data_IF_092507565717
#
_entry.id   IF_092507565717
#
_cell.length_a   1.000
_cell.length_b   1.000
_cell.length_c   1.000
_cell.angle_alpha   90.00
_cell.angle_beta   90.00
_cell.angle_gamma   90.00
#
_symmetry.space_group_name_H-M   'P 1'
#
loop_
_entity.id
_entity.type
_entity.pdbx_description
1 polymer ?
#
# COMPACT_ATOMS: atom_id res chain seq x y z
N UNK A 1 -61.45 -53.71 4.20
CA UNK A 1 -61.47 -52.40 4.73
C UNK A 1 -60.28 -51.89 4.49
N UNK A 2 -59.45 -50.78 4.06
CA UNK A 2 -57.68 -51.02 3.00
C UNK A 2 -57.30 -49.65 4.33
N UNK A 3 -55.89 -49.59 3.77
CA UNK A 3 -55.43 -48.53 3.75
C UNK A 3 -54.80 -48.26 5.34
N UNK A 4 -53.41 -47.81 5.61
CA UNK A 4 -52.05 -47.09 4.78
C UNK A 4 -50.95 -47.11 4.78
N UNK A 5 -50.40 -47.56 4.37
CA UNK A 5 -48.66 -47.35 4.66
C UNK A 5 -48.64 -45.68 4.62
N UNK A 6 -47.98 -44.83 5.49
CA UNK A 6 -47.49 -43.61 5.36
C UNK A 6 -45.71 -44.01 5.42
N UNK A 7 -44.92 -44.08 4.75
CA UNK A 7 -44.14 -43.49 4.49
C UNK A 7 -43.78 -41.66 4.42
N UNK A 8 -43.15 -41.18 5.12
CA UNK A 8 -42.40 -39.71 5.31
C UNK A 8 -41.28 -39.77 5.03
N UNK A 9 -40.27 -39.99 4.26
CA UNK A 9 -39.75 -38.80 4.10
C UNK A 9 -38.41 -38.28 4.24
N UNK A 10 -37.99 -38.43 4.80
CA UNK A 10 -36.42 -37.43 5.04
C UNK A 10 -36.38 -36.40 5.25
N UNK A 11 -36.52 -35.75 6.51
CA UNK A 11 -35.37 -34.41 6.83
C UNK A 11 -34.31 -33.97 6.19
N UNK A 12 -34.00 -33.03 5.64
CA UNK A 12 -32.98 -32.71 4.98
C UNK A 12 -32.16 -32.51 6.23
N UNK A 13 -30.68 -32.81 6.40
CA UNK A 13 -29.78 -32.67 7.25
C UNK A 13 -29.52 -31.41 6.74
N UNK A 14 -30.28 -29.97 6.79
CA UNK A 14 -29.50 -28.38 7.15
C UNK A 14 -27.71 -28.39 8.04
N UNK A 15 -27.09 -29.27 7.05
CA UNK A 15 -25.85 -28.69 7.57
C UNK A 15 -25.80 -27.45 7.22
N UNK A 16 -25.57 -26.54 8.44
CA UNK A 16 -25.40 -25.01 8.41
C UNK A 16 -24.07 -24.80 7.94
N UNK A 17 -23.88 -24.50 6.72
CA UNK A 17 -22.05 -24.73 6.71
C UNK A 17 -22.28 -23.04 7.14
N UNK A 18 -21.51 -22.93 7.83
CA UNK A 18 -20.44 -21.93 8.61
C UNK A 18 -19.68 -21.40 7.73
N UNK A 19 -19.82 -19.90 7.31
CA UNK A 19 -19.31 -18.80 5.99
C UNK A 19 -17.83 -18.61 7.10
N UNK A 20 -17.07 -19.48 6.67
CA UNK A 20 -15.42 -18.59 7.85
C UNK A 20 -15.24 -17.66 6.94
N UNK A 21 -15.48 -16.39 6.86
CA UNK A 21 -15.03 -15.06 6.36
C UNK A 21 -13.70 -14.34 7.25
N UNK A 22 -13.26 -14.07 6.34
CA UNK A 22 -11.86 -13.06 6.81
C UNK A 22 -12.25 -11.70 7.44
N UNK A 23 -11.45 -11.31 8.78
CA UNK A 23 -11.89 -10.25 9.34
C UNK A 23 -11.47 -9.11 8.86
N UNK A 24 -12.21 -8.12 8.77
CA UNK A 24 -12.00 -7.04 7.97
C UNK A 24 -12.40 -6.04 8.84
N UNK A 25 -12.08 -4.28 8.45
CA UNK A 25 -12.45 -3.02 8.79
C UNK A 25 -13.09 -2.08 8.22
N UNK A 26 -14.04 -1.49 8.23
CA UNK A 26 -14.48 -1.27 7.17
C UNK A 26 -13.95 0.86 7.51
N UNK A 27 -14.12 0.77 6.32
CA UNK A 27 -13.48 2.54 5.75
C UNK A 27 -14.71 3.32 5.56
N UNK A 28 -14.59 5.07 5.75
CA UNK A 28 -15.76 5.87 6.04
C UNK A 28 -16.42 5.99 4.45
N UNK A 29 -15.86 5.41 3.11
CA UNK A 29 -16.12 5.44 1.62
C UNK A 29 -16.61 4.32 1.33
N UNK A 30 -16.93 3.03 2.55
CA UNK A 30 -17.98 2.13 2.56
C UNK A 30 -16.65 0.99 1.69
N UNK A 31 -15.18 1.21 1.46
CA UNK A 31 -14.21 0.03 1.33
C UNK A 31 -14.04 -0.80 2.49
N UNK A 32 -13.58 -1.66 2.76
CA UNK A 32 -13.26 -2.84 3.70
C UNK A 32 -11.38 -2.94 3.56
N UNK A 33 -10.99 -3.55 4.66
CA UNK A 33 -9.67 -3.85 4.89
C UNK A 33 -9.31 -4.53 5.82
N UNK A 34 -8.44 -5.92 5.27
CA UNK A 34 -7.59 -7.09 5.77
C UNK A 34 -6.48 -6.72 6.23
N UNK A 35 -5.91 -7.08 7.46
CA UNK A 35 -4.70 -7.04 7.64
C UNK A 35 -4.25 -8.49 8.53
N UNK A 36 -3.90 -9.41 7.28
CA UNK A 36 -3.06 -10.31 8.08
C UNK A 36 -2.46 -10.83 9.15
N UNK A 37 -2.71 -11.55 10.07
CA UNK A 37 -1.67 -11.21 11.77
C UNK A 37 -1.83 -12.78 11.72
N UNK A 38 -1.99 -13.74 11.33
CA UNK A 38 -1.94 -15.04 11.57
C UNK A 38 -1.16 -15.85 10.02
N UNK A 39 -0.30 -17.26 10.23
CA UNK A 39 0.05 -17.49 9.25
C UNK A 39 -1.79 -18.76 8.93
N UNK A 40 -1.76 -18.88 7.83
CA UNK A 40 -2.73 -19.51 7.06
C UNK A 40 -2.06 -20.31 5.73
N UNK A 41 -3.07 -21.48 5.81
CA UNK A 41 -3.00 -22.12 4.21
C UNK A 41 -3.75 -21.52 2.94
N UNK A 42 -2.29 -21.73 2.30
CA UNK A 42 -3.02 -20.84 0.69
C UNK A 42 -4.37 -21.30 0.09
N UNK A 43 -4.93 -22.40 0.35
CA UNK A 43 -5.75 -23.35 -0.20
C UNK A 43 -7.14 -22.84 0.73
N UNK A 44 -6.86 -22.23 2.16
CA UNK A 44 -8.24 -22.73 3.02
C UNK A 44 -8.61 -21.08 3.12
N UNK A 45 -7.23 -20.40 2.84
CA UNK A 45 -7.61 -18.42 2.35
C UNK A 45 -7.78 -18.33 1.38
N UNK A 46 -7.57 -19.26 0.24
CA UNK A 46 -8.08 -18.78 -0.76
C UNK A 46 -10.27 -18.98 -1.17
N UNK A 47 -10.75 -19.85 -0.20
CA UNK A 47 -11.41 -20.33 0.12
C UNK A 47 -12.52 -19.41 1.34
N UNK A 48 -11.47 -18.98 2.31
CA UNK A 48 -12.13 -17.72 2.47
C UNK A 48 -11.91 -16.49 2.11
N UNK A 49 -11.28 -16.23 1.42
CA UNK A 49 -11.21 -14.97 0.38
C UNK A 49 -12.77 -15.23 -0.58
N UNK A 50 -12.59 -15.67 -1.27
CA UNK A 50 -13.79 -16.16 -2.21
C UNK A 50 -15.32 -16.08 -1.47
N UNK A 51 -15.46 -16.40 -0.05
CA UNK A 51 -16.44 -16.25 0.68
C UNK A 51 -16.61 -14.89 0.94
N UNK A 52 -15.67 -14.03 1.83
CA UNK A 52 -15.46 -13.21 1.44
C UNK A 52 -15.93 -12.23 1.01
N UNK A 53 -15.27 -11.90 -0.46
CA UNK A 53 -16.06 -11.33 -1.33
C UNK A 53 -17.12 -11.67 -1.91
N UNK A 54 -17.95 -12.60 -2.05
CA UNK A 54 -19.47 -12.48 -1.81
C UNK A 54 -20.20 -12.00 -1.30
N UNK A 55 -19.56 -12.23 0.43
CA UNK A 55 -20.17 -11.48 1.64
C UNK A 55 -19.72 -9.64 1.10
N UNK A 56 -18.94 -9.26 1.04
CA UNK A 56 -18.97 -8.15 0.87
C UNK A 56 -19.24 -7.22 -0.44
N UNK A 57 -19.58 -8.05 -1.90
CA UNK A 57 -20.39 -7.88 -2.90
C UNK A 57 -21.94 -7.55 -2.33
N UNK A 58 -22.24 -8.65 -1.81
CA UNK A 58 -23.64 -8.50 -1.41
C UNK A 58 -23.98 -7.18 -0.52
N UNK A 59 -23.35 -6.71 0.49
CA UNK A 59 -23.21 -5.69 1.67
C UNK A 59 -22.69 -4.43 0.49
N UNK A 60 -22.55 -4.65 -0.92
CA UNK A 60 -22.30 -3.57 -1.62
C UNK A 60 -20.69 -2.74 -1.27
N UNK A 61 -20.19 -3.49 -1.14
CA UNK A 61 -18.53 -3.02 -0.36
C UNK A 61 -17.98 -2.29 -2.12
N UNK A 62 -17.30 -1.65 -1.96
CA UNK A 62 -16.62 -0.95 -2.73
C UNK A 62 -14.81 -1.25 -3.32
N UNK A 63 -13.98 -0.82 -2.54
CA UNK A 63 -12.73 -0.82 -2.41
C UNK A 63 -12.41 -2.74 -1.17
N UNK A 64 -11.65 -3.35 -1.90
CA UNK A 64 -11.56 -4.33 -0.79
C UNK A 64 -9.81 -4.11 -0.97
N UNK A 65 -9.41 -3.93 0.54
CA UNK A 65 -7.39 -4.03 0.79
C UNK A 65 -7.16 -5.08 1.35
N UNK A 66 -6.25 -5.49 1.35
CA UNK A 66 -4.88 -6.63 1.70
C UNK A 66 -4.36 -6.41 1.88
N UNK A 67 -3.58 -6.15 3.22
CA UNK A 67 -2.41 -5.97 3.98
C UNK A 67 -1.75 -7.36 4.36
N UNK A 68 -0.65 -8.14 3.17
CA UNK A 68 0.18 -9.10 3.26
C UNK A 68 1.09 -8.87 4.58
N UNK A 69 1.61 -8.86 5.42
CA UNK A 69 3.24 -8.96 6.00
C UNK A 69 3.89 -9.84 4.87
N UNK A 70 5.03 -9.92 5.22
CA UNK A 70 6.12 -10.59 4.64
C UNK A 70 6.12 -11.78 4.64
N UNK A 71 5.77 -12.31 5.95
CA UNK A 71 5.90 -13.79 6.43
C UNK A 71 4.87 -14.07 5.53
N UNK A 72 3.57 -13.70 5.02
CA UNK A 72 2.22 -14.24 4.71
C UNK A 72 2.28 -13.96 3.27
N UNK A 73 4.05 -14.10 2.49
CA UNK A 73 3.82 -14.07 0.92
C UNK A 73 3.31 -15.33 0.21
N UNK A 74 3.18 -16.35 0.45
CA UNK A 74 2.43 -17.55 0.35
C UNK A 74 0.96 -17.33 -0.16
N UNK A 75 0.36 -16.58 0.84
CA UNK A 75 -1.11 -15.87 0.48
C UNK A 75 -0.97 -14.68 -1.20
N UNK A 76 0.09 -14.32 -1.73
CA UNK A 76 -0.06 -13.15 -2.59
C UNK A 76 -0.63 -13.93 -3.97
N UNK A 77 -0.33 -15.14 -3.93
CA UNK A 77 -0.76 -16.16 -5.94
C UNK A 77 -2.59 -16.53 -5.09
N UNK A 78 -2.64 -16.74 -4.46
CA UNK A 78 -4.55 -16.60 -4.36
C UNK A 78 -4.86 -15.67 -4.35
N UNK A 79 -4.56 -14.63 -3.45
CA UNK A 79 -5.02 -13.10 -3.57
C UNK A 79 -5.15 -12.45 -4.92
N UNK A 80 -4.24 -12.86 -5.79
CA UNK A 80 -4.25 -12.03 -7.39
C UNK A 80 -5.27 -13.29 -8.15
N UNK A 81 -5.43 -13.89 -7.96
CA UNK A 81 -6.05 -15.48 -8.67
C UNK A 81 -7.36 -14.59 -8.38
N UNK A 82 -7.63 -14.06 -7.37
CA UNK A 82 -9.33 -13.43 -6.70
C UNK A 82 -9.24 -12.50 -7.78
N UNK A 83 -8.52 -12.10 -8.72
CA UNK A 83 -8.45 -10.72 -9.06
C UNK A 83 -7.88 -9.85 -8.55
N UNK A 84 -7.89 -9.36 -7.55
CA UNK A 84 -6.38 -8.35 -7.01
C UNK A 84 -5.21 -7.88 -7.78
N UNK A 85 -5.09 -6.51 -7.65
CA UNK A 85 -3.80 -5.99 -7.97
C UNK A 85 -3.10 -5.58 -6.88
N UNK A 86 -1.68 -5.82 -7.04
CA UNK A 86 -0.72 -4.58 -6.16
C UNK A 86 -1.14 -3.34 -6.71
N UNK A 87 -1.59 -2.64 -5.27
CA UNK A 87 -1.48 -0.72 -4.86
C UNK A 87 0.26 -0.94 -4.70
N UNK A 88 1.16 -0.57 -3.31
CA UNK A 88 2.30 -0.59 -2.97
C UNK A 88 2.88 -1.57 -2.05
N UNK A 89 4.26 -1.42 -2.01
CA UNK A 89 4.85 -2.24 -1.23
C UNK A 89 5.69 -1.28 -0.13
N UNK A 90 5.71 -2.08 1.18
CA UNK A 90 7.08 -1.16 2.30
C UNK A 90 8.01 -2.79 1.77
N UNK A 91 9.36 -2.52 2.89
CA UNK A 91 10.14 -3.25 2.83
C UNK A 91 9.96 -4.51 4.05
N UNK A 92 8.30 -4.89 4.69
CA UNK A 92 7.71 -5.83 5.52
C UNK A 92 6.18 -5.88 4.63
N UNK A 93 5.75 -5.46 3.67
CA UNK A 93 4.57 -5.97 3.52
C UNK A 93 4.10 -5.28 2.28
N UNK A 94 3.24 -6.15 1.62
CA UNK A 94 2.60 -5.89 0.28
C UNK A 94 1.45 -5.75 0.76
N UNK A 95 0.48 -4.61 -0.17
CA UNK A 95 -0.71 -3.81 -0.08
C UNK A 95 -1.40 -4.37 -1.34
N UNK A 96 -2.14 -4.99 -1.48
CA UNK A 96 -3.12 -5.89 -2.86
C UNK A 96 -4.29 -4.93 -2.65
N UNK A 97 -5.07 -4.15 -3.69
CA UNK A 97 -6.65 -3.91 -3.44
C UNK A 97 -7.17 -4.72 -4.78
N UNK A 98 -8.19 -4.36 -4.22
CA UNK A 98 -9.46 -4.40 -5.64
C UNK A 98 -10.73 -4.00 -5.59
N UNK A 99 -11.25 -3.55 -6.56
CA UNK A 99 -12.20 -2.51 -6.78
C UNK A 99 -13.59 -3.75 -7.70
N UNK A 100 -14.71 -3.41 -6.28
CA UNK A 100 -15.86 -4.45 -6.71
C UNK A 100 -16.37 -4.18 -7.76
N UNK A 101 -17.23 -2.84 -7.09
CA UNK A 101 -18.14 -2.20 -8.88
C UNK A 101 -17.91 -2.06 -9.53
N UNK A 102 -18.75 -2.48 -10.59
CA UNK A 102 -18.07 -2.42 -12.46
C UNK A 102 -18.18 -1.16 -12.72
N UNK A 103 -18.64 0.26 -11.83
CA UNK A 103 -18.56 1.13 -11.84
C UNK A 103 -17.02 1.96 -11.85
N UNK A 104 -16.96 2.99 -12.66
CA UNK A 104 -15.19 3.62 -12.53
C UNK A 104 -14.68 3.21 -11.38
N UNK A 105 -13.03 3.18 -11.20
CA UNK A 105 -12.44 2.63 -10.10
C UNK A 105 -12.27 3.75 -9.51
N UNK A 106 -12.65 3.95 -8.02
CA UNK A 106 -11.88 5.22 -7.68
C UNK A 106 -10.76 5.32 -6.59
N UNK A 107 -10.24 3.98 -6.33
CA UNK A 107 -9.19 4.05 -5.59
C UNK A 107 -7.85 5.07 -5.94
N UNK A 108 -7.12 5.52 -5.20
CA UNK A 108 -6.15 6.16 -5.51
C UNK A 108 -4.83 5.37 -6.00
N UNK A 109 -4.33 5.66 -7.27
CA UNK A 109 -3.31 5.16 -7.70
C UNK A 109 -1.92 5.52 -6.49
N UNK A 110 -1.06 4.46 -6.56
CA UNK A 110 -0.05 4.05 -5.96
C UNK A 110 0.97 5.50 -5.75
N UNK A 111 1.89 5.77 -5.17
CA UNK A 111 3.02 6.79 -5.40
C UNK A 111 4.00 6.64 -6.27
N UNK A 112 3.80 7.61 -7.47
CA UNK A 112 4.33 7.33 -8.39
C UNK A 112 5.36 8.15 -8.94
N UNK A 113 5.92 9.17 -7.82
CA UNK A 113 6.95 10.08 -8.01
C UNK A 113 7.60 9.92 -6.76
N UNK A 114 9.03 10.13 -7.70
CA UNK A 114 9.89 10.39 -6.28
C UNK A 114 10.17 11.98 -6.66
N UNK A 115 10.28 12.34 -5.43
CA UNK A 115 10.23 14.28 -4.92
C UNK A 115 11.51 14.41 -4.60
N UNK A 116 12.14 15.26 -5.19
CA UNK A 116 13.76 15.91 -4.81
C UNK A 116 13.91 17.33 -4.61
N UNK A 117 15.07 17.58 -3.82
CA UNK A 117 15.52 19.03 -3.92
C UNK A 117 16.57 19.37 -4.16
N UNK A 118 16.48 20.84 -4.47
CA UNK A 118 17.50 21.57 -5.33
C UNK A 118 18.17 22.42 -3.36
N UNK A 119 18.91 22.69 -3.37
CA UNK A 119 19.23 23.91 -1.98
C UNK A 119 19.87 25.33 -2.33
N UNK A 120 19.45 26.21 -2.61
CA UNK A 120 20.40 27.59 -3.20
C UNK A 120 20.32 28.01 -2.04
N UNK A 121 21.91 28.09 -1.63
CA UNK A 121 22.34 28.39 -0.11
C UNK A 121 23.26 29.45 -0.57
N UNK A 122 22.88 30.59 0.09
CA UNK A 122 23.77 31.55 -0.19
C UNK A 122 24.05 32.81 1.18
N UNK A 123 25.78 33.16 1.06
CA UNK A 123 25.89 33.93 2.66
C UNK A 123 26.02 35.31 2.44
N UNK A 124 26.14 35.83 3.53
CA UNK A 124 25.89 37.36 3.96
C UNK A 124 26.81 38.41 2.63
N UNK A 125 27.86 37.58 1.97
CA UNK A 125 28.85 38.55 0.94
C UNK A 125 28.23 37.64 -0.54
N UNK A 126 27.04 37.01 -0.69
CA UNK A 126 26.30 36.91 -1.76
C UNK A 126 27.09 36.00 -2.61
N UNK A 127 27.97 34.63 -1.83
CA UNK A 127 28.56 33.42 -2.52
C UNK A 127 27.63 32.44 -2.18
N UNK A 128 27.53 31.51 -3.12
CA UNK A 128 27.08 30.57 -3.30
C UNK A 128 27.40 29.40 -2.93
N UNK A 129 26.12 28.11 -1.92
CA UNK A 129 27.10 27.10 -1.40
C UNK A 129 26.98 25.77 -2.84
N UNK A 130 27.98 25.54 -3.24
CA UNK A 130 28.02 23.98 -4.08
C UNK A 130 29.10 22.94 -3.18
N UNK A 131 28.49 21.84 -4.58
CA UNK A 131 29.56 20.54 -3.72
C UNK A 131 29.70 19.86 -4.86
N UNK A 132 30.64 18.80 -5.05
CA UNK A 132 31.26 17.98 -6.22
C UNK A 132 31.14 16.72 -5.79
N UNK A 133 30.86 15.79 -6.67
CA UNK A 133 29.99 14.72 -6.43
C UNK A 133 31.45 13.45 -5.89
N UNK A 134 31.74 12.93 -5.36
CA UNK A 134 32.62 12.16 -4.67
C UNK A 134 32.69 10.80 -5.45
N UNK A 135 31.53 10.84 -5.89
CA UNK A 135 31.20 9.37 -6.50
C UNK A 135 29.73 9.33 -7.59
N UNK A 136 30.07 8.86 -8.55
CA UNK A 136 28.68 8.91 -9.53
C UNK A 136 29.52 9.68 -11.17
N UNK A 137 28.44 10.00 -11.64
CA UNK A 137 28.83 10.27 -12.73
C UNK A 137 29.75 11.65 -13.00
N UNK A 138 29.47 12.42 -12.01
CA UNK A 138 30.43 13.38 -12.61
C UNK A 138 31.74 13.63 -11.53
N UNK A 139 32.02 12.62 -11.22
CA UNK A 139 33.45 12.02 -10.26
C UNK A 139 34.66 12.82 -11.33
N UNK A 140 35.11 13.54 -10.44
CA UNK A 140 36.39 14.25 -11.20
C UNK A 140 36.74 14.95 -12.53
N UNK A 141 35.04 15.26 -12.78
CA UNK A 141 34.71 15.92 -13.79
C UNK A 141 34.42 17.97 -13.55
N UNK A 142 34.89 17.93 -12.33
CA UNK A 142 34.94 19.58 -11.55
C UNK A 142 33.55 20.16 -11.73
N UNK A 143 32.41 19.19 -12.11
CA UNK A 143 31.42 20.01 -11.93
C UNK A 143 30.72 20.46 -11.02
N UNK A 144 30.52 21.11 -10.33
CA UNK A 144 29.96 21.83 -9.53
C UNK A 144 28.41 22.14 -9.38
N UNK A 145 27.23 21.61 -8.69
CA UNK A 145 26.36 21.50 -8.25
C UNK A 145 25.60 22.54 -7.01
N UNK A 146 24.34 22.56 -6.94
CA UNK A 146 23.76 22.80 -5.66
C UNK A 146 23.71 21.33 -5.17
N UNK A 147 23.41 21.72 -3.40
CA UNK A 147 22.91 20.49 -2.81
C UNK A 147 21.89 20.11 -3.46
N UNK A 148 21.76 18.74 -3.03
CA UNK A 148 20.40 18.10 -3.51
C UNK A 148 20.36 16.87 -3.40
N UNK A 149 19.13 16.25 -2.92
CA UNK A 149 18.63 15.40 -2.24
C UNK A 149 16.83 14.72 -2.82
N UNK A 150 17.02 13.86 -1.67
CA UNK A 150 15.33 13.32 -1.93
C UNK A 150 15.12 13.50 -0.74
N UNK A 151 13.40 13.66 -1.01
CA UNK A 151 12.71 13.75 0.46
C UNK A 151 12.11 12.24 0.70
N UNK A 152 12.33 11.93 2.18
CA UNK A 152 11.46 10.94 2.58
C UNK A 152 10.25 10.89 2.66
N UNK A 153 9.58 9.13 2.75
CA UNK A 153 7.84 9.40 3.06
C UNK A 153 8.12 10.04 4.33
N UNK A 154 6.55 11.27 3.69
CA UNK A 154 6.25 11.30 5.19
C UNK A 154 7.29 12.75 5.56
N UNK A 155 7.90 13.33 5.16
CA UNK A 155 9.50 14.49 5.17
C UNK A 155 8.39 15.51 4.38
N UNK A 156 8.54 16.70 5.58
CA UNK A 156 7.73 17.89 5.05
C UNK A 156 9.37 18.53 3.76
N UNK A 157 8.99 19.07 2.90
CA UNK A 157 9.96 19.85 1.79
C UNK A 157 11.25 20.61 2.21
N UNK A 158 10.80 21.30 3.28
CA UNK A 158 11.86 22.39 4.17
C UNK A 158 12.64 21.70 4.80
N UNK A 159 12.24 20.68 5.85
CA UNK A 159 12.64 19.19 6.77
C UNK A 159 13.88 18.98 5.68
N UNK A 160 13.79 18.56 4.33
CA UNK A 160 14.56 17.44 3.53
C UNK A 160 15.80 18.34 3.19
N UNK A 161 15.44 19.53 2.53
CA UNK A 161 16.22 20.37 2.11
C UNK A 161 17.04 20.93 3.16
N UNK A 162 16.90 21.22 4.83
CA UNK A 162 17.83 21.61 5.64
C UNK A 162 18.43 20.43 6.02
N UNK A 163 17.86 19.15 5.97
CA UNK A 163 18.51 17.97 5.93
C UNK A 163 20.17 17.84 5.23
N UNK A 164 19.39 17.34 3.96
CA UNK A 164 20.24 17.52 2.67
C UNK A 164 21.81 18.11 2.72
N UNK A 165 21.76 19.40 2.90
CA UNK A 165 22.69 20.57 3.04
C UNK A 165 23.44 20.17 4.18
N UNK A 166 23.11 19.85 5.12
CA UNK A 166 23.80 19.63 6.17
C UNK A 166 24.51 17.95 6.20
N UNK A 167 23.84 16.99 5.80
CA UNK A 167 24.25 15.77 5.37
C UNK A 167 26.21 15.93 4.35
N UNK A 168 25.42 16.66 3.28
CA UNK A 168 26.11 16.83 2.07
C UNK A 168 27.51 17.35 2.43
N UNK A 169 27.15 18.52 3.45
CA UNK A 169 28.08 19.88 3.43
C UNK A 169 28.79 20.40 5.00
N UNK A 170 27.77 19.49 6.00
CA UNK A 170 28.07 19.69 7.13
C UNK A 170 27.55 21.17 7.82
N UNK A 171 27.04 21.72 6.73
CA UNK A 171 26.53 23.39 7.21
C UNK A 171 24.69 23.27 7.66
N UNK A 172 24.81 24.31 8.55
CA UNK A 172 23.33 24.31 9.32
C UNK A 172 22.81 25.60 8.56
N UNK A 173 21.83 25.14 8.30
CA UNK A 173 20.89 26.64 7.69
C UNK A 173 19.73 26.68 7.84
N UNK A 174 19.19 27.98 7.20
CA UNK A 174 17.48 28.02 7.89
C UNK A 174 16.78 28.19 5.92
N UNK A 175 15.80 27.38 6.57
CA UNK A 175 14.62 27.52 4.86
C UNK A 175 14.31 28.98 5.38
N UNK A 176 14.06 29.32 4.05
CA UNK A 176 13.76 30.84 3.51
C UNK A 176 12.19 30.50 2.91
N UNK A 177 12.32 29.95 1.59
CA UNK A 177 11.48 30.23 0.60
C UNK A 177 11.50 29.42 -0.41
N UNK A 178 10.63 28.22 -0.67
CA UNK A 178 10.08 27.75 -2.03
C UNK A 178 10.13 28.50 -3.35
N UNK A 179 11.37 28.38 -4.52
CA UNK A 179 11.77 29.14 -5.54
C UNK A 179 10.05 28.65 -6.87
N UNK A 180 9.82 29.63 -7.27
CA UNK A 180 8.83 28.71 -8.13
C UNK A 180 9.27 29.55 -9.51
#
# INVERSE_FOLDING_TARGET
>A
MPNSIEMEMLQPENEVQYIELLSSIEDAHGGVTVEMKEHMDSKLFASMLGSSLSYWIQQKKRGVWIKLPIEFSNLVEPTVKEGFRYHHAESDYLMLVKWIPETSDTLPSNASHRVGIGAFVMNDKGEVLVVQERNGRFKGTNVWKLPTGTIDEGEDICTAAIREVKEETGVSVQFIDALR
#
